data_IF_778050764072
#
_entry.id   IF_778050764072
#
_cell.length_a   1.000
_cell.length_b   1.000
_cell.length_c   1.000
_cell.angle_alpha   90.00
_cell.angle_beta   90.00
_cell.angle_gamma   90.00
#
_symmetry.space_group_name_H-M   'P 1'
#
loop_
_entity.id
_entity.type
_entity.pdbx_description
1 polymer ?
#
# COMPACT_ATOMS: atom_id res chain seq x y z
N UNK A 1 -16.76 7.02 4.29
CA UNK A 1 -16.71 7.17 2.86
C UNK A 1 -16.00 8.73 2.34
N UNK A 2 -16.33 9.51 2.79
CA UNK A 2 -16.13 11.15 2.41
C UNK A 2 -15.00 11.37 3.28
N UNK A 3 -14.53 10.78 4.74
CA UNK A 3 -13.42 11.17 4.97
C UNK A 3 -12.13 10.19 4.89
N UNK A 4 -12.64 8.90 4.68
CA UNK A 4 -11.69 8.34 3.86
C UNK A 4 -10.75 8.96 2.85
N UNK A 5 -11.71 9.46 1.63
CA UNK A 5 -11.44 10.12 0.75
C UNK A 5 -10.35 11.30 0.74
N UNK A 6 -11.17 12.05 1.76
CA UNK A 6 -10.06 13.25 1.94
C UNK A 6 -8.71 13.02 2.52
N UNK A 7 -8.66 11.76 3.21
CA UNK A 7 -7.11 11.42 3.90
C UNK A 7 -6.35 10.89 2.54
N UNK A 8 -6.92 9.90 1.80
CA UNK A 8 -6.20 9.83 0.41
C UNK A 8 -6.05 10.93 -0.50
N UNK A 9 -6.70 11.37 0.04
CA UNK A 9 -6.58 13.32 -1.25
C UNK A 9 -5.50 14.04 -0.51
N UNK A 10 -5.51 14.20 0.85
CA UNK A 10 -4.41 14.54 1.33
C UNK A 10 -3.03 13.95 1.61
N UNK A 11 -2.81 12.95 1.54
CA UNK A 11 -1.80 11.76 1.14
C UNK A 11 -1.20 11.93 -0.04
N UNK A 12 -2.11 12.04 -0.96
CA UNK A 12 -1.55 12.08 -2.46
C UNK A 12 -0.67 13.47 -2.99
N UNK A 13 -1.78 14.58 -2.33
CA UNK A 13 -0.83 15.93 -2.05
C UNK A 13 0.35 15.88 -1.32
N UNK A 14 0.52 15.52 0.22
CA UNK A 14 1.58 15.50 0.51
C UNK A 14 2.63 14.37 0.16
N UNK A 15 2.56 13.31 -0.87
CA UNK A 15 3.76 12.46 -1.25
C UNK A 15 4.56 13.09 -2.55
N UNK A 16 3.36 13.97 -2.88
CA UNK A 16 4.18 14.92 -4.29
C UNK A 16 4.94 15.68 -3.62
N UNK A 17 4.27 16.83 -3.01
CA UNK A 17 4.74 18.07 -1.89
C UNK A 17 6.31 17.32 -1.13
N UNK A 18 6.69 16.50 -0.66
CA UNK A 18 7.49 15.98 -0.05
C UNK A 18 8.33 14.72 -0.78
N UNK A 19 8.08 14.56 -2.04
CA UNK A 19 8.75 13.31 -3.38
C UNK A 19 8.76 12.29 -2.68
N UNK A 20 8.06 11.47 -2.30
CA UNK A 20 7.98 10.76 -1.73
C UNK A 20 7.73 9.47 -2.70
N UNK A 21 7.04 9.36 -3.86
CA UNK A 21 7.13 8.64 -5.05
C UNK A 21 6.23 7.91 -4.88
N UNK A 22 5.02 8.04 -4.01
CA UNK A 22 3.71 6.85 -4.20
C UNK A 22 3.23 7.10 -5.69
N UNK A 23 2.88 6.30 -5.99
CA UNK A 23 2.13 6.47 -7.42
C UNK A 23 0.96 5.96 -7.51
N UNK A 24 0.40 5.15 -6.37
CA UNK A 24 -0.78 4.35 -6.39
C UNK A 24 -1.29 3.97 -4.85
N UNK A 25 -2.32 4.05 -4.33
CA UNK A 25 -3.00 4.13 -3.02
C UNK A 25 -4.50 3.37 -3.13
N UNK A 26 -4.41 2.36 -1.96
CA UNK A 26 -5.95 1.72 -1.86
C UNK A 26 -5.81 1.75 -0.35
N UNK A 27 -6.91 1.72 0.32
CA UNK A 27 -7.32 1.63 1.31
C UNK A 27 -8.38 0.14 1.35
N UNK A 28 -7.91 -0.64 2.28
CA UNK A 28 -9.08 -2.17 2.45
C UNK A 28 -9.00 -2.27 3.59
N UNK A 29 -10.62 -2.98 4.15
CA UNK A 29 -10.88 -3.59 5.45
C UNK A 29 -10.17 -4.88 6.00
N UNK A 30 -10.51 -5.29 7.17
CA UNK A 30 -10.12 -6.62 7.96
C UNK A 30 -10.83 -7.47 7.20
N UNK A 31 -11.75 -7.20 6.80
CA UNK A 31 -12.67 -8.44 6.07
C UNK A 31 -11.80 -8.64 4.27
N UNK A 32 -10.98 -7.22 4.00
CA UNK A 32 -10.11 -7.06 2.88
C UNK A 32 -10.70 -6.84 1.97
N UNK A 33 -11.59 -6.06 1.74
CA UNK A 33 -12.95 -5.47 1.00
C UNK A 33 -11.97 -4.49 0.36
N UNK A 34 -11.94 -3.82 -0.72
CA UNK A 34 -11.65 -2.70 -1.51
C UNK A 34 -12.73 -1.83 -0.74
N UNK A 35 -12.20 -0.87 0.38
CA UNK A 35 -12.68 0.61 0.33
C UNK A 35 -12.70 1.64 -0.55
N UNK A 36 -11.29 2.18 -0.78
CA UNK A 36 -11.42 3.13 -1.89
C UNK A 36 -9.51 2.75 -2.45
N UNK A 37 -9.26 3.73 -3.67
CA UNK A 37 -8.20 3.54 -4.34
C UNK A 37 -8.13 4.59 -5.01
N UNK A 38 -7.12 5.00 -5.52
CA UNK A 38 -6.60 5.80 -6.35
C UNK A 38 -6.91 5.65 -7.74
N UNK A 39 -8.02 6.75 -8.58
CA UNK A 39 -8.16 6.00 -9.72
C UNK A 39 -7.30 5.49 -11.02
N UNK A 40 -5.86 6.00 -10.95
CA UNK A 40 -4.74 5.49 -11.61
C UNK A 40 -4.19 4.03 -11.89
N UNK A 41 -4.89 3.39 -10.13
CA UNK A 41 -4.65 2.32 -9.83
C UNK A 41 -5.42 1.34 -10.24
N UNK A 42 -5.45 0.58 -11.52
CA UNK A 42 -6.30 -0.83 -11.13
C UNK A 42 -5.49 -1.95 -10.81
N UNK A 43 -6.14 -2.88 -9.15
CA UNK A 43 -5.79 -3.83 -8.83
C UNK A 43 -6.56 -5.05 -9.18
N UNK A 44 -6.15 -5.72 -10.00
CA UNK A 44 -6.64 -6.86 -10.29
C UNK A 44 -5.43 -7.94 -9.40
N UNK A 45 -6.31 -8.96 -9.51
CA UNK A 45 -5.95 -10.42 -8.63
C UNK A 45 -5.59 -9.25 -7.01
N UNK A 46 -5.88 -8.49 -6.36
CA UNK A 46 -5.58 -7.87 -5.26
C UNK A 46 -6.32 -8.92 -4.21
N UNK A 47 -7.04 -9.66 -4.08
CA UNK A 47 -7.14 -10.64 -3.13
C UNK A 47 -6.32 -11.72 -3.08
N UNK A 48 -5.66 -12.27 -4.23
CA UNK A 48 -4.81 -13.40 -4.28
C UNK A 48 -3.46 -12.82 -3.74
N UNK A 49 -3.24 -11.67 -4.32
CA UNK A 49 -1.93 -11.05 -3.62
C UNK A 49 -1.66 -10.79 -1.87
N UNK A 50 -3.16 -10.23 -1.52
CA UNK A 50 -3.05 -9.82 0.29
C UNK A 50 -3.31 -11.23 0.92
N UNK A 51 -3.62 -12.01 0.14
CA UNK A 51 -3.72 -13.43 0.83
C UNK A 51 -2.37 -14.02 1.05
N UNK A 52 -1.72 -13.88 -0.14
CA UNK A 52 -0.28 -14.21 -0.05
C UNK A 52 0.75 -13.68 1.11
N UNK A 53 0.48 -12.73 1.17
CA UNK A 53 0.97 -11.64 1.83
C UNK A 53 0.88 -11.72 3.47
N UNK A 54 -0.46 -12.24 3.90
CA UNK A 54 -0.67 -12.87 4.86
C UNK A 54 -0.33 -14.11 5.69
N UNK A 55 -0.36 -15.04 4.54
CA UNK A 55 -0.05 -16.77 4.19
C UNK A 55 1.28 -16.63 4.45
N UNK A 56 2.48 -15.57 4.61
CA UNK A 56 3.43 -15.37 4.97
C UNK A 56 4.58 -15.49 3.01
N UNK A 57 3.83 -16.15 2.27
CA UNK A 57 4.57 -16.22 1.16
C UNK A 57 5.77 -15.15 0.94
N UNK A 58 6.94 -15.73 0.18
CA UNK A 58 8.05 -14.75 -0.41
C UNK A 58 7.50 -13.75 -1.17
N UNK A 59 6.54 -13.60 -1.99
CA UNK A 59 6.08 -13.14 -3.33
C UNK A 59 4.72 -13.34 -3.76
N UNK A 60 4.07 -12.94 -4.40
CA UNK A 60 2.49 -12.40 -5.07
C UNK A 60 3.39 -11.97 -6.47
N UNK A 61 1.87 -12.20 -7.15
CA UNK A 61 1.47 -11.24 -8.61
C UNK A 61 0.59 -10.12 -8.37
N UNK A 62 0.71 -8.91 -8.76
CA UNK A 62 -0.53 -8.24 -8.10
C UNK A 62 -0.56 -7.56 -10.04
N UNK A 63 -1.51 -7.47 -10.49
CA UNK A 63 -1.50 -6.62 -12.11
C UNK A 63 -0.38 -7.70 -12.80
N UNK A 64 -0.62 -8.74 -13.31
CA UNK A 64 0.22 -9.50 -13.39
C UNK A 64 2.14 -9.30 -13.43
N UNK A 65 2.37 -8.85 -12.04
CA UNK A 65 3.59 -8.27 -12.04
C UNK A 65 3.71 -8.97 -11.15
N UNK A 66 5.47 -9.76 -10.77
CA UNK A 66 5.64 -10.66 -9.39
C UNK A 66 6.01 -9.54 -8.85
N UNK A 67 6.44 -9.26 -7.51
CA UNK A 67 6.74 -8.90 -6.46
C UNK A 67 7.15 -9.70 -5.57
N UNK A 68 8.33 -9.86 -5.01
CA UNK A 68 9.23 -10.11 -3.59
C UNK A 68 8.90 -9.92 -2.34
N UNK A 69 8.56 -10.26 -1.46
CA UNK A 69 8.92 -9.54 -0.12
C UNK A 69 10.30 -9.28 0.81
N UNK A 70 10.74 -8.35 0.82
CA UNK A 70 12.29 -8.39 1.01
C UNK A 70 12.30 -7.47 2.50
N UNK A 71 10.80 -7.14 2.93
CA UNK A 71 10.94 -6.90 5.15
C UNK A 71 9.33 -6.74 5.20
N UNK A 72 9.67 -7.58 6.41
CA UNK A 72 8.35 -7.81 7.07
C UNK A 72 8.51 -7.63 8.21
N UNK A 73 7.54 -6.38 9.13
CA UNK A 73 7.97 -6.42 10.65
C UNK A 73 6.02 -6.17 10.98
N UNK A 74 5.86 -6.54 11.84
CA UNK A 74 4.30 -5.76 12.43
C UNK A 74 3.87 -4.54 12.26
N UNK A 75 4.80 -3.77 11.72
CA UNK A 75 4.69 -2.10 11.45
C UNK A 75 4.31 -2.10 9.60
N UNK A 76 4.56 -3.31 8.91
CA UNK A 76 4.01 -2.95 7.48
C UNK A 76 5.38 -3.85 6.50
N UNK A 77 5.09 -4.44 5.33
CA UNK A 77 5.59 -4.81 4.70
C UNK A 77 6.38 -3.93 3.18
N UNK A 78 7.37 -4.53 2.88
CA UNK A 78 7.52 -4.05 1.75
C UNK A 78 8.39 -5.23 0.88
N UNK A 79 7.71 -4.94 -0.76
CA UNK A 79 8.16 -5.72 -1.29
C UNK A 79 8.47 -5.26 -2.72
N UNK A 80 9.59 -5.43 -3.42
CA UNK A 80 10.23 -5.47 -4.90
C UNK A 80 9.82 -6.08 -5.59
N UNK A 81 9.74 -5.71 -6.75
CA UNK A 81 9.61 -5.95 -8.06
C UNK A 81 11.14 -6.32 -8.71
N UNK A 82 11.66 -7.71 -9.21
CA UNK A 82 12.68 -7.68 -9.04
C UNK A 82 13.61 -7.46 -10.37
N UNK A 83 12.63 -6.73 -11.15
CA UNK A 83 12.98 -6.55 -12.80
C UNK A 83 13.21 -4.39 -12.54
N UNK A 84 13.12 -4.27 -11.21
CA UNK A 84 13.22 -2.46 -10.88
C UNK A 84 12.13 -1.54 -11.36
N UNK A 85 10.62 -2.32 -11.39
CA UNK A 85 9.93 -1.59 -11.64
C UNK A 85 9.00 -1.08 -10.48
N UNK A 86 9.34 -1.14 -9.32
CA UNK A 86 9.25 -0.30 -8.10
C UNK A 86 8.60 -1.24 -7.40
N UNK A 87 7.93 -0.65 -5.84
CA UNK A 87 7.86 -1.61 -4.93
C UNK A 87 5.97 -1.24 -3.89
N UNK A 88 5.59 -2.24 -3.67
CA UNK A 88 4.72 -2.78 -2.92
C UNK A 88 4.93 -2.31 -1.38
N UNK A 89 4.16 -1.42 -0.94
CA UNK A 89 3.92 -1.12 0.44
C UNK A 89 2.51 -1.53 1.00
N UNK A 90 2.71 -2.35 2.15
CA UNK A 90 1.61 -2.58 2.79
C UNK A 90 1.73 -2.63 4.15
N UNK A 91 0.98 -1.33 4.75
CA UNK A 91 0.77 -1.23 5.91
C UNK A 91 -0.79 -1.11 7.10
N UNK A 92 -0.34 -2.31 8.33
CA UNK A 92 -2.02 -2.41 8.88
C UNK A 92 -2.08 -1.43 9.85
N UNK A 93 -3.45 -0.69 9.85
CA UNK A 93 -4.02 -0.26 10.95
C UNK A 93 -5.37 -0.78 11.67
N UNK A 94 -6.13 -0.35 12.56
CA UNK A 94 -7.28 -0.46 13.32
C UNK A 94 -8.39 -0.53 12.03
N UNK A 95 -8.79 -1.85 11.54
CA UNK A 95 -9.85 -1.63 10.95
C UNK A 95 -9.33 -1.83 9.44
N UNK A 96 -8.09 -2.58 8.43
CA UNK A 96 -7.89 -2.73 7.67
C UNK A 96 -5.91 -2.37 7.68
N UNK A 97 -6.00 -2.42 5.99
CA UNK A 97 -4.51 -2.16 5.33
C UNK A 97 -4.45 -0.65 4.46
N UNK A 98 -3.58 0.04 4.78
CA UNK A 98 -3.28 1.22 4.03
C UNK A 98 -2.25 0.34 2.69
N UNK A 99 -2.42 0.02 1.76
CA UNK A 99 -1.72 -0.88 0.42
C UNK A 99 -1.04 0.74 -0.45
N UNK A 100 -0.09 0.58 -0.72
CA UNK A 100 0.45 1.59 -1.78
C UNK A 100 1.28 1.41 -2.95
N UNK A 101 1.43 1.83 -4.08
CA UNK A 101 2.68 1.17 -5.13
C UNK A 101 3.42 2.21 -5.11
N UNK A 102 4.88 2.05 -4.81
CA UNK A 102 5.84 3.63 -5.09
C UNK A 102 6.50 3.05 -6.10
N UNK A 103 7.10 4.43 -6.90
CA UNK A 103 7.51 4.21 -7.98
C UNK A 103 9.42 3.66 -8.10
N UNK A 104 9.91 3.28 -8.92
CA UNK A 104 11.24 2.64 -8.91
C UNK A 104 12.28 3.25 -8.25
N UNK A 105 12.10 4.76 -8.42
CA UNK A 105 13.17 5.70 -7.73
C UNK A 105 13.00 5.78 -6.37
N UNK A 106 11.65 5.80 -6.03
CA UNK A 106 11.71 5.95 -4.36
C UNK A 106 12.16 5.23 -3.30
N UNK A 107 12.72 5.78 -2.04
CA UNK A 107 12.63 5.31 -1.35
C UNK A 107 11.67 4.54 -0.06
N UNK A 108 11.50 3.05 -0.62
CA UNK A 108 10.60 2.45 0.02
C UNK A 108 10.44 2.27 1.31
N UNK A 109 11.94 2.31 2.37
CA UNK A 109 11.56 2.65 4.02
C UNK A 109 10.83 3.83 4.32
N UNK A 110 11.50 5.39 3.29
CA UNK A 110 11.05 6.22 3.74
C UNK A 110 9.09 6.56 2.69
N UNK A 111 9.07 6.10 2.16
CA UNK A 111 7.49 5.63 1.81
C UNK A 111 6.73 5.04 2.65
N UNK A 112 7.35 3.75 3.32
CA UNK A 112 6.29 2.97 4.85
C UNK A 112 6.08 3.53 5.80
N UNK A 113 7.64 4.79 6.38
CA UNK A 113 7.41 5.76 7.21
C UNK A 113 6.38 6.46 7.09
N UNK A 114 6.22 6.95 5.93
CA UNK A 114 4.99 8.19 5.52
C UNK A 114 3.81 7.07 5.75
N UNK A 115 3.68 6.57 5.09
CA UNK A 115 2.48 5.79 4.91
C UNK A 115 1.67 5.61 6.44
N UNK A 116 2.76 5.33 7.28
CA UNK A 116 2.52 5.00 8.68
C UNK A 116 1.87 6.25 9.65
N UNK A 117 2.13 7.13 9.06
CA UNK A 117 0.93 8.66 9.22
C UNK A 117 0.22 8.67 9.29
N UNK A 118 -0.50 8.26 7.65
CA UNK A 118 -1.86 7.96 7.37
C UNK A 118 -2.62 7.05 7.63
N UNK A 119 -1.43 5.74 7.87
CA UNK A 119 -2.66 4.24 8.86
C UNK A 119 -2.71 4.82 9.80
N UNK A 120 -2.41 5.12 10.54
CA UNK A 120 -2.97 5.83 12.06
C UNK A 120 -4.28 6.80 11.67
N UNK A 121 -4.11 7.77 11.15
CA UNK A 121 -5.23 8.72 10.57
C UNK A 121 -6.74 8.17 10.12
N UNK A 122 -6.50 6.82 9.49
CA UNK A 122 -7.78 5.85 9.19
C UNK A 122 -8.20 5.02 10.10
N UNK A 123 -7.22 4.83 11.48
CA UNK A 123 -7.22 3.67 12.59
C UNK A 123 -8.86 3.98 13.11
N UNK A 124 -9.99 3.48 12.69
CA UNK A 124 -11.50 2.98 13.10
C UNK A 124 -12.52 4.09 12.21
N UNK A 125 -11.68 4.01 10.73
CA UNK A 125 -12.69 4.59 10.02
C UNK A 125 -13.50 4.26 8.79
N UNK A 126 -13.19 2.61 9.01
CA UNK A 126 -13.24 1.64 8.00
C UNK A 126 -14.62 1.07 8.09
#
# INVERSE_FOLDING_TARGET
>A
MKEIKNIIDNLGNDSLENNIGLAGVAVLSDSRELIHQTSNWDLNNLQTAIASIIEGDSSFILNDTEFSIVEKTTEGIIATNPNGKGYVLFVPFQGGVLFSYAMPHADPKQGLEFLKKYAKELDGKV
#
